data_IF_468346968465
#
_entry.id   IF_468346968465
#
_cell.length_a   1.000
_cell.length_b   1.000
_cell.length_c   1.000
_cell.angle_alpha   90.00
_cell.angle_beta   90.00
_cell.angle_gamma   90.00
#
_symmetry.space_group_name_H-M   'P 1'
#
loop_
_entity.id
_entity.type
_entity.pdbx_description
1 polymer ?
#
# COMPACT_ATOMS: atom_id res chain seq x y z
N UNK A 1 5.05 2.11 -16.05
CA UNK A 1 5.63 1.70 -15.83
C UNK A 1 5.60 1.85 -13.60
N UNK A 2 6.30 0.51 -13.07
CA UNK A 2 5.93 0.38 -11.75
C UNK A 2 7.00 0.88 -11.03
N UNK A 3 6.95 1.88 -10.14
CA UNK A 3 8.15 2.73 -9.40
C UNK A 3 8.51 2.34 -8.46
N UNK A 4 7.56 1.45 -7.46
CA UNK A 4 7.72 0.66 -6.10
C UNK A 4 6.82 -0.54 -5.73
N UNK A 5 7.20 -1.66 -5.14
CA UNK A 5 6.23 -2.58 -4.98
C UNK A 5 6.37 -3.37 -3.20
N UNK A 6 5.71 -3.18 -2.67
CA UNK A 6 6.24 -3.35 -1.39
C UNK A 6 4.99 -4.37 -0.72
N UNK A 7 5.43 -5.39 -0.10
CA UNK A 7 4.38 -6.24 0.48
C UNK A 7 4.82 -5.98 2.22
N UNK A 8 3.81 -5.85 3.00
CA UNK A 8 3.96 -5.73 4.41
C UNK A 8 2.29 -6.21 5.34
N UNK A 9 2.70 -6.64 6.26
CA UNK A 9 1.76 -7.21 6.88
C UNK A 9 1.00 -6.06 7.40
N UNK A 10 -0.06 -6.24 8.26
CA UNK A 10 -1.19 -5.83 8.83
C UNK A 10 -0.46 -5.12 10.18
N UNK A 11 0.55 -5.70 10.85
CA UNK A 11 1.29 -4.89 11.39
C UNK A 11 1.86 -4.16 11.23
N UNK A 12 2.16 -3.67 10.15
CA UNK A 12 3.16 -2.46 9.59
C UNK A 12 4.37 -2.86 9.19
N UNK A 13 4.73 -4.35 9.68
CA UNK A 13 6.26 -4.80 9.42
C UNK A 13 5.95 -5.06 7.10
N UNK A 14 7.45 -4.98 6.94
CA UNK A 14 7.65 -4.87 6.11
C UNK A 14 8.50 -6.17 5.60
N UNK A 15 7.46 -6.97 4.49
CA UNK A 15 8.17 -8.36 4.21
C UNK A 15 9.32 -8.47 3.09
N UNK A 16 8.52 -7.47 2.20
CA UNK A 16 9.35 -7.43 0.99
C UNK A 16 9.17 -5.87 0.51
N UNK A 17 10.45 -5.40 -0.15
CA UNK A 17 10.17 -4.55 -1.18
C UNK A 17 11.14 -4.21 -2.24
N UNK A 18 10.82 -3.91 -3.61
CA UNK A 18 11.43 -4.17 -4.51
C UNK A 18 10.97 -2.24 -5.26
N UNK A 19 12.04 -1.63 -5.20
CA UNK A 19 12.33 -0.55 -5.89
C UNK A 19 12.83 0.09 -7.15
N UNK A 20 12.40 0.20 -8.34
CA UNK A 20 12.63 0.43 -9.77
C UNK A 20 13.04 2.01 -9.79
N UNK A 21 12.15 3.04 -9.07
CA UNK A 21 12.69 4.26 -8.84
C UNK A 21 12.89 4.71 -7.29
N UNK A 22 13.87 5.87 -7.31
CA UNK A 22 13.34 6.51 -5.76
C UNK A 22 11.90 7.17 -5.46
N UNK A 23 11.33 5.91 -4.56
CA UNK A 23 9.88 6.72 -4.12
C UNK A 23 10.13 7.41 -2.34
N UNK A 24 9.45 8.73 -2.68
CA UNK A 24 9.71 8.61 -1.15
C UNK A 24 8.57 7.87 -0.29
N UNK A 25 8.87 7.78 1.40
CA UNK A 25 7.67 6.94 1.98
C UNK A 25 6.54 7.52 2.45
N UNK A 26 6.54 9.12 2.22
CA UNK A 26 5.00 9.84 2.00
C UNK A 26 3.72 9.11 1.71
N UNK A 27 3.69 8.75 0.60
CA UNK A 27 2.89 7.89 -0.21
C UNK A 27 1.99 7.26 0.91
N UNK A 28 3.21 5.89 0.96
CA UNK A 28 2.67 4.84 1.76
C UNK A 28 2.81 4.91 3.19
N UNK A 29 2.65 5.79 3.77
CA UNK A 29 2.39 6.17 5.16
C UNK A 29 0.73 7.25 4.98
N UNK A 30 0.52 8.05 3.85
CA UNK A 30 -0.69 8.36 3.88
C UNK A 30 -1.45 7.30 3.75
N UNK A 31 -1.26 5.82 2.90
CA UNK A 31 -2.53 4.61 2.26
C UNK A 31 -2.71 4.05 3.55
N UNK A 32 -1.70 3.41 4.60
CA UNK A 32 -1.40 3.44 5.83
C UNK A 32 -2.58 4.10 6.84
N UNK A 33 -2.54 5.38 6.72
CA UNK A 33 -3.74 6.40 7.78
C UNK A 33 -4.68 6.74 6.72
N UNK A 34 -4.64 7.04 5.73
CA UNK A 34 -6.02 7.40 5.28
C UNK A 34 -7.41 6.22 4.73
N UNK A 35 -6.81 4.86 4.50
CA UNK A 35 -7.30 3.90 4.04
C UNK A 35 -6.99 2.72 4.77
N UNK A 36 -6.15 2.62 5.78
CA UNK A 36 -5.77 1.04 6.11
C UNK A 36 -6.28 1.27 7.92
N UNK A 37 -6.39 2.66 8.30
CA UNK A 37 -6.56 2.70 9.81
C UNK A 37 -8.13 2.94 10.15
N UNK A 38 -8.63 3.83 9.14
CA UNK A 38 -9.94 4.31 9.62
C UNK A 38 -11.08 3.20 9.31
N UNK A 39 -10.86 1.82 9.47
CA UNK A 39 -11.75 0.98 9.61
C UNK A 39 -12.80 0.62 8.05
N UNK A 40 -12.76 1.32 7.28
CA UNK A 40 -12.64 1.00 5.49
C UNK A 40 -11.93 0.08 4.74
N UNK A 41 -12.21 -0.81 5.27
CA UNK A 41 -11.15 -2.05 4.76
C UNK A 41 -12.27 -2.35 3.30
N UNK A 42 -11.53 -1.11 2.42
CA UNK A 42 -12.18 -1.60 1.18
C UNK A 42 -11.91 -2.55 0.61
N UNK A 43 -12.42 -3.49 0.23
CA UNK A 43 -12.59 -5.39 0.07
C UNK A 43 -12.22 -5.03 -1.46
N UNK A 44 -11.58 -4.04 -2.37
CA UNK A 44 -11.21 -4.71 -3.52
C UNK A 44 -10.31 -3.28 -3.72
N UNK A 45 -9.42 -3.54 -4.89
CA UNK A 45 -8.13 -3.05 -4.92
C UNK A 45 -8.78 -1.36 -5.82
N UNK A 46 -8.55 -0.41 -4.77
CA UNK A 46 -9.11 0.98 -5.02
C UNK A 46 -7.40 1.51 -4.98
N UNK A 47 -7.60 2.68 -6.02
CA UNK A 47 -6.38 3.54 -6.60
C UNK A 47 -6.36 4.63 -5.67
N UNK A 48 -5.11 5.04 -4.68
CA UNK A 48 -5.01 6.21 -4.30
C UNK A 48 -4.25 6.60 -4.69
N UNK A 49 -4.74 8.04 -5.14
CA UNK A 49 -4.43 8.98 -5.93
C UNK A 49 -3.73 9.98 -5.14
N UNK A 50 -2.40 10.49 -4.83
CA UNK A 50 -2.21 11.46 -4.32
C UNK A 50 -1.81 12.47 -4.86
N UNK A 51 -1.66 12.53 -6.29
CA UNK A 51 -2.04 13.35 -7.51
C UNK A 51 0.22 13.10 -7.98
N UNK A 52 0.48 13.08 -7.55
CA UNK A 52 2.07 12.59 -7.56
C UNK A 52 2.61 10.92 -8.09
N UNK A 53 1.64 10.48 -7.21
CA UNK A 53 1.77 8.75 -7.54
C UNK A 53 0.46 8.04 -6.99
N UNK A 54 0.16 6.92 -8.36
CA UNK A 54 -1.26 6.49 -8.44
C UNK A 54 -0.63 4.95 -7.79
N UNK A 55 -1.08 4.79 -6.25
CA UNK A 55 -0.99 3.40 -5.17
C UNK A 55 -1.63 2.76 -5.80
N UNK A 56 -2.11 1.46 -5.67
CA UNK A 56 -2.85 0.28 -5.70
C UNK A 56 -2.56 -0.65 -4.83
N UNK A 57 -3.66 -1.00 -3.87
CA UNK A 57 -3.59 -2.43 -3.49
C UNK A 57 -3.96 -3.49 -3.13
N UNK A 58 -3.63 -4.60 -2.67
CA UNK A 58 -4.27 -5.98 -2.82
C UNK A 58 -4.60 -6.13 -1.17
N UNK A 59 -5.27 -6.80 -0.79
CA UNK A 59 -5.57 -7.79 0.63
C UNK A 59 -6.21 -8.86 0.15
N UNK A 60 -5.52 -9.82 0.66
CA UNK A 60 -6.53 -11.13 0.82
C UNK A 60 -7.08 -11.66 1.92
N UNK A 61 -8.41 -12.09 1.77
CA UNK A 61 -9.18 -12.71 2.82
C UNK A 61 -8.39 -13.16 3.76
N UNK A 62 -7.76 -14.09 3.09
CA UNK A 62 -7.10 -15.30 3.64
C UNK A 62 -5.27 -15.04 4.34
N UNK A 63 -4.54 -13.98 4.12
CA UNK A 63 -3.63 -13.80 4.72
C UNK A 63 -3.29 -12.11 5.52
N UNK A 64 -2.83 -11.55 6.36
CA UNK A 64 -2.66 -10.40 6.85
C UNK A 64 -1.71 -9.17 6.26
N UNK A 65 -1.79 -9.43 4.60
CA UNK A 65 -1.30 -8.95 3.85
C UNK A 65 -1.31 -7.70 3.29
N UNK A 66 -0.67 -7.06 2.76
CA UNK A 66 -1.07 -5.92 1.46
C UNK A 66 0.13 -6.22 1.14
N UNK A 67 -0.39 -5.58 -0.47
CA UNK A 67 0.56 -5.65 -1.86
C UNK A 67 0.46 -4.68 -2.60
#
# INVERSE_FOLDING_TARGET
MLDAFIIFAHSGVVLFSLQFAPVSSTPLTCLIKDVLLPRQYARQAVGYDSGEHTLRWLMPQDAPLVF
#
